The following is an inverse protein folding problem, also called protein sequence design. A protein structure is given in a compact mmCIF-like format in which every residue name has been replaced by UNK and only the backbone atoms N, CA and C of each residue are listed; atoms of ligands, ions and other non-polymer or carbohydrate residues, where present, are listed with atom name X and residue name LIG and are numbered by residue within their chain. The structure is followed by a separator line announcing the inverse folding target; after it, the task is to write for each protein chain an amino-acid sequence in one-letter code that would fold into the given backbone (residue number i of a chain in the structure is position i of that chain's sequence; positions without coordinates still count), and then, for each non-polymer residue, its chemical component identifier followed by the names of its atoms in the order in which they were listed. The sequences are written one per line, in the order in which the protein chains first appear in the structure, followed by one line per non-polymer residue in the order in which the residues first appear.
data_IF_947157380175
#
_entry.id   IF_947157380175
#
_cell.length_a   1.000
_cell.length_b   1.000
_cell.length_c   1.000
_cell.angle_alpha   90.00
_cell.angle_beta   90.00
_cell.angle_gamma   90.00
#
_symmetry.space_group_name_H-M   'P 1'
#
loop_
_entity.id
_entity.type
_entity.pdbx_description
1 polymer ?
#
# COMPACT_ATOMS: atom_id res chain seq x y z
N UNK A 1 14.36 14.76 -4.52
CA UNK A 1 12.99 14.33 -3.91
C UNK A 1 13.42 12.92 -3.31
N UNK A 2 13.78 12.84 -2.10
CA UNK A 2 13.87 11.49 -1.17
C UNK A 2 12.51 10.96 -0.68
N UNK A 3 12.04 9.49 -0.86
CA UNK A 3 10.84 8.67 -0.39
C UNK A 3 10.56 8.95 0.85
N UNK A 4 9.94 9.77 1.85
CA UNK A 4 9.90 10.08 3.36
C UNK A 4 9.19 9.19 3.41
N UNK A 5 8.26 8.17 3.10
CA UNK A 5 7.05 7.30 3.88
C UNK A 5 7.51 5.87 3.07
N UNK A 6 8.01 5.00 3.45
CA UNK A 6 7.69 3.35 2.40
C UNK A 6 6.15 3.05 2.54
N UNK A 7 5.59 2.55 1.88
CA UNK A 7 3.86 2.33 2.02
C UNK A 7 2.61 3.26 1.71
N UNK A 8 3.45 4.49 1.51
CA UNK A 8 2.00 5.30 1.45
C UNK A 8 1.23 5.53 0.04
N UNK A 9 1.97 4.53 -1.24
CA UNK A 9 1.48 4.39 -2.42
C UNK A 9 0.28 2.99 -2.11
N UNK A 10 0.75 2.44 -1.43
CA UNK A 10 -0.22 1.31 -1.24
C UNK A 10 -1.24 1.73 -0.34
N UNK A 11 -1.47 2.50 0.80
CA UNK A 11 -2.31 2.98 1.31
C UNK A 11 -3.20 3.91 0.53
N UNK A 12 -2.49 4.80 -0.46
CA UNK A 12 -3.30 5.36 -1.33
C UNK A 12 -4.21 4.43 -2.36
N UNK A 13 -3.45 3.47 -2.95
CA UNK A 13 -4.24 2.21 -3.89
C UNK A 13 -5.41 1.65 -3.20
N UNK A 14 -4.99 1.31 -1.96
CA UNK A 14 -6.27 0.87 -0.64
C UNK A 14 -7.50 1.60 -0.51
N UNK A 15 -7.12 2.88 -0.53
CA UNK A 15 -8.19 4.16 -0.66
C UNK A 15 -8.94 4.75 -2.31
N UNK A 16 -8.35 4.50 -3.08
CA UNK A 16 -8.55 5.01 -4.23
C UNK A 16 -9.51 3.44 -5.25
N UNK A 17 -8.79 2.44 -4.56
CA UNK A 17 -9.75 1.12 -5.44
C UNK A 17 -11.32 1.22 -5.17
N UNK A 18 -11.46 1.10 -3.95
CA UNK A 18 -12.71 1.19 -3.33
C UNK A 18 -13.45 2.25 -3.61
N UNK A 19 -13.63 3.32 -3.49
CA UNK A 19 -14.18 4.50 -4.36
C UNK A 19 -14.22 4.14 -5.74
N UNK A 20 -13.36 3.47 -6.91
CA UNK A 20 -14.10 3.56 -7.73
C UNK A 20 -14.90 2.28 -7.92
N UNK A 21 -14.71 1.39 -7.13
CA UNK A 21 -15.60 0.50 -7.07
C UNK A 21 -17.31 0.84 -6.70
N UNK A 22 -17.37 1.93 -5.86
CA UNK A 22 -18.23 2.56 -5.53
C UNK A 22 -19.12 2.67 -6.60
N UNK A 23 -18.07 3.97 -7.31
CA UNK A 23 -18.84 4.34 -8.38
C UNK A 23 -19.03 3.52 -9.80
N UNK A 24 -18.02 2.50 -9.54
CA UNK A 24 -18.81 1.53 -10.59
C UNK A 24 -19.99 0.78 -10.04
N UNK A 25 -20.45 0.52 -9.70
CA UNK A 25 -21.36 -0.49 -8.69
C UNK A 25 -22.90 0.59 -8.89
N UNK A 26 -22.57 1.97 -8.29
CA UNK A 26 -23.54 3.07 -8.95
C UNK A 26 -24.02 3.42 -10.58
N UNK A 27 -23.32 3.05 -11.24
CA UNK A 27 -23.94 2.58 -12.36
C UNK A 27 -24.09 1.77 -13.45
N UNK A 28 -23.92 -0.09 -12.71
CA UNK A 28 -24.71 -0.60 -12.21
C UNK A 28 -26.08 -0.84 -12.63
N UNK A 29 -27.04 -0.91 -13.61
CA UNK A 29 -28.34 -1.11 -13.57
C UNK A 29 -28.88 -2.08 -13.62
N UNK A 30 -28.25 -3.51 -13.71
CA UNK A 30 -28.59 -4.70 -14.00
C UNK A 30 -28.46 -5.52 -12.30
N UNK A 31 -28.21 -5.20 -11.79
CA UNK A 31 -28.05 -6.03 -10.52
C UNK A 31 -29.26 -5.82 -9.51
N UNK A 32 -30.32 -6.79 -9.14
CA UNK A 32 -31.01 -6.68 -7.86
C UNK A 32 -30.65 -6.67 -6.75
N UNK A 33 -30.54 -5.61 -5.91
CA UNK A 33 -30.36 -5.62 -4.58
C UNK A 33 -30.30 -6.60 -3.55
N UNK A 34 -29.66 -7.54 -3.89
CA UNK A 34 -29.16 -8.99 -3.21
C UNK A 34 -28.47 -8.58 -1.62
N UNK A 35 -28.75 -8.00 -0.83
CA UNK A 35 -28.90 -7.84 0.50
C UNK A 35 -29.40 -6.64 1.08
N UNK A 36 -30.06 -6.79 1.89
CA UNK A 36 -30.78 -5.92 2.96
C UNK A 36 -30.32 -4.02 2.21
N UNK A 37 -30.77 -3.93 0.85
CA UNK A 37 -30.99 -2.74 0.26
C UNK A 37 -29.12 -2.11 0.02
N UNK A 38 -28.23 -2.74 0.24
CA UNK A 38 -27.21 -2.22 -0.11
C UNK A 38 -26.42 -3.37 -0.60
N UNK A 39 -25.69 -2.99 -1.97
CA UNK A 39 -25.03 -4.43 -3.00
C UNK A 39 -23.90 -4.51 -2.09
N UNK A 40 -23.61 -5.54 -2.34
CA UNK A 40 -21.83 -6.69 -1.84
C UNK A 40 -21.11 -5.52 -1.53
N UNK A 41 -20.98 -4.79 -2.96
CA UNK A 41 -19.80 -4.11 -3.64
C UNK A 41 -19.73 -2.99 -2.36
N UNK A 42 -20.94 -2.31 -2.38
CA UNK A 42 -20.78 -1.25 -1.55
C UNK A 42 -20.47 -1.69 -0.24
N UNK A 43 -20.65 -2.64 0.54
CA UNK A 43 -20.00 -3.06 2.24
C UNK A 43 -18.25 -3.29 1.52
N UNK A 44 -18.28 -4.00 0.81
CA UNK A 44 -16.52 -4.35 0.31
C UNK A 44 -15.91 -3.04 0.54
N UNK A 45 -16.22 -1.94 -0.20
CA UNK A 45 -15.71 -0.59 -0.44
C UNK A 45 -15.29 0.30 0.73
N UNK A 46 -16.85 0.22 1.72
CA UNK A 46 -16.75 0.82 2.86
C UNK A 46 -15.42 -0.03 3.97
N UNK A 47 -15.72 -1.04 3.74
CA UNK A 47 -14.58 -2.36 4.45
C UNK A 47 -13.17 -1.64 3.77
N UNK A 48 -12.71 -1.66 2.60
CA UNK A 48 -11.39 -1.21 1.90
C UNK A 48 -11.14 0.13 2.76
N UNK A 49 -11.70 1.09 2.92
CA UNK A 49 -11.98 2.65 2.89
C UNK A 49 -11.40 2.71 4.19
N UNK A 50 -12.70 1.69 5.08
CA UNK A 50 -12.06 1.89 6.58
C UNK A 50 -10.51 1.34 6.64
N UNK A 51 -10.28 0.41 6.01
CA UNK A 51 -8.55 0.03 6.06
C UNK A 51 -7.56 0.53 5.83
N UNK A 52 -7.75 1.45 4.46
CA UNK A 52 -7.20 2.19 4.23
C UNK A 52 -6.68 3.19 4.48
N UNK A 53 -8.15 4.05 5.21
CA UNK A 53 -7.74 5.08 6.63
C UNK A 53 -6.78 4.79 7.85
N UNK A 54 -7.34 3.18 8.17
CA UNK A 54 -6.16 2.58 9.03
C UNK A 54 -4.92 2.50 8.76
N UNK A 55 -4.68 2.10 7.90
CA UNK A 55 -2.95 2.43 7.46
C UNK A 55 -2.66 3.72 7.07
N UNK A 56 -3.19 4.45 6.59
CA UNK A 56 -2.72 5.81 6.70
C UNK A 56 -2.30 6.20 8.05
N UNK A 57 -3.07 6.14 9.19
CA UNK A 57 -3.39 7.06 9.96
C UNK A 57 -1.74 5.57 11.21
N UNK A 58 -2.38 4.31 10.54
CA UNK A 58 -0.52 3.81 11.37
C UNK A 58 0.82 4.28 10.69
N UNK A 59 0.77 4.40 9.11
CA UNK A 59 1.91 4.79 8.67
C UNK A 59 2.22 6.28 9.32
N UNK A 60 1.36 7.11 9.72
CA UNK A 60 1.57 8.49 10.35
C UNK A 60 2.46 8.61 11.47
N UNK A 61 2.19 7.48 12.12
CA UNK A 61 2.59 7.30 13.63
C UNK A 61 4.09 6.63 13.60
N UNK A 62 4.25 5.93 12.34
CA UNK A 62 5.64 5.24 12.24
C UNK A 62 6.68 6.06 11.74
N UNK A 63 7.79 6.24 12.16
CA UNK A 63 8.99 6.69 11.84
C UNK A 63 9.34 6.60 10.47
N UNK A 64 9.92 7.62 9.56
CA UNK A 64 10.11 8.00 8.11
C UNK A 64 11.36 6.42 7.73
N UNK A 65 12.27 6.48 8.58
CA UNK A 65 13.23 5.32 8.51
C UNK A 65 13.28 3.92 9.27
N UNK A 66 13.01 2.79 8.93
CA UNK A 66 13.69 1.75 9.68
C UNK A 66 14.02 2.18 10.83
N UNK A 67 14.32 1.96 12.34
CA UNK A 67 15.38 1.97 13.28
C UNK A 67 16.54 1.54 13.23
N UNK A 68 16.25 0.29 12.27
CA UNK A 68 17.50 -0.88 12.02
C UNK A 68 17.70 -0.46 10.37
N UNK A 69 17.79 0.52 9.94
CA UNK A 69 18.32 1.44 8.64
C UNK A 69 19.76 1.96 9.25
N UNK A 70 20.58 0.23 8.36
CA UNK A 70 22.35 1.03 8.56
C UNK A 70 22.37 1.83 7.44
N UNK A 71 23.65 3.08 7.24
CA UNK A 71 23.69 3.53 6.26
C UNK A 71 25.00 2.58 5.69
N UNK A 72 25.13 2.49 3.90
CA UNK A 72 25.53 1.85 3.17
C UNK A 72 27.26 2.53 3.11
N UNK A 73 28.15 1.86 3.40
CA UNK A 73 28.88 2.16 4.04
C UNK A 73 30.18 1.92 2.29
N UNK A 74 30.54 2.28 1.61
CA UNK A 74 31.39 1.37 0.22
C UNK A 74 32.34 0.83 0.80
N UNK A 75 32.65 0.06 0.47
CA UNK A 75 34.07 -0.85 0.70
C UNK A 75 35.10 0.16 0.14
N UNK A 76 36.11 0.51 1.15
CA UNK A 76 37.18 1.20 1.08
C UNK A 76 38.45 0.36 0.11
N UNK A 77 37.76 -0.79 -0.06
CA UNK A 77 39.04 -1.58 -1.10
C UNK A 77 38.12 -1.75 -2.14
N UNK A 78 38.78 -2.51 -3.41
CA UNK A 78 37.89 -3.19 -4.61
C UNK A 78 37.97 -4.85 -3.63
N UNK A 79 37.08 -5.79 -3.53
CA UNK A 79 37.45 -6.87 -3.28
C UNK A 79 38.70 -7.60 -4.07
N UNK A 80 39.10 -8.81 -3.05
CA UNK A 80 40.76 -9.15 -3.23
C UNK A 80 40.27 -10.32 -4.47
N UNK A 81 40.65 -9.97 -5.51
CA UNK A 81 40.32 -10.38 -6.98
C UNK A 81 40.53 -12.29 -6.29
N UNK A 82 39.91 -12.92 -6.57
CA UNK A 82 39.64 -14.66 -5.75
C UNK A 82 40.65 -14.66 -7.19
N UNK A 83 41.72 -15.45 -6.82
CA UNK A 83 42.85 -16.05 -7.41
C UNK A 83 42.34 -17.41 -7.75
N UNK A 84 41.98 -17.76 -8.98
CA UNK A 84 41.31 -18.87 -9.32
C UNK A 84 42.41 -20.02 -9.59
N UNK A 85 42.28 -20.84 -8.78
CA UNK A 85 42.59 -22.08 -8.34
C UNK A 85 43.05 -22.84 -9.81
N UNK A 86 44.26 -22.79 -10.12
CA UNK A 86 45.09 -24.04 -11.56
C UNK A 86 43.49 -24.33 -12.47
#
# INVERSE_FOLDING_TARGET
YRRKRHGVVFAILLMLYPAARIMEEMIRIDNPHDTAGLTISQFVSVLLFAVGLGLYYALKKMPERSPLAVPFVPPTEPPPKKKGRG
#
